data_IF_681237964753
#
_entry.id   IF_681237964753
#
_cell.length_a   1.000
_cell.length_b   1.000
_cell.length_c   1.000
_cell.angle_alpha   90.00
_cell.angle_beta   90.00
_cell.angle_gamma   90.00
#
_symmetry.space_group_name_H-M   'P 1'
#
loop_
_entity.id
_entity.type
_entity.pdbx_description
1 polymer ?
#
# COMPACT_ATOMS: atom_id res chain seq x y z
N UNK A 1 15.40 68.91 -3.26
CA UNK A 1 15.63 67.59 -2.93
C UNK A 1 14.62 66.73 -3.90
N UNK A 2 15.07 65.62 -4.78
CA UNK A 2 13.83 65.24 -5.26
C UNK A 2 13.00 63.93 -5.43
N UNK A 3 12.00 63.94 -4.41
CA UNK A 3 11.25 62.89 -3.96
C UNK A 3 10.19 62.78 -5.08
N UNK A 4 9.77 63.90 -6.23
CA UNK A 4 8.94 63.42 -7.23
C UNK A 4 9.12 62.87 -7.83
N UNK A 5 10.89 62.75 -8.23
CA UNK A 5 11.51 62.26 -9.81
C UNK A 5 11.60 60.19 -8.98
N UNK A 6 11.61 60.51 -7.87
CA UNK A 6 11.88 59.28 -7.13
C UNK A 6 10.28 57.89 -7.08
N UNK A 7 9.20 58.40 -6.86
CA UNK A 7 8.04 58.24 -7.22
C UNK A 7 7.69 57.99 -8.48
N UNK A 8 8.03 59.04 -9.57
CA UNK A 8 8.20 58.27 -10.77
C UNK A 8 8.46 57.68 -11.47
N UNK A 9 10.08 57.35 -11.24
CA UNK A 9 11.23 56.11 -11.30
C UNK A 9 10.22 54.73 -10.76
N UNK A 10 9.83 54.97 -9.54
CA UNK A 10 9.31 53.66 -8.81
C UNK A 10 8.00 53.30 -9.52
N UNK A 11 6.66 54.49 -10.01
CA UNK A 11 5.37 53.71 -11.04
C UNK A 11 5.90 52.93 -12.59
N UNK A 12 7.10 54.19 -12.95
CA UNK A 12 7.34 53.40 -14.31
C UNK A 12 8.16 51.73 -13.86
N UNK A 13 9.13 51.75 -12.83
CA UNK A 13 9.22 50.23 -12.76
C UNK A 13 8.12 49.38 -12.45
N UNK A 14 7.74 49.55 -11.57
CA UNK A 14 6.14 48.86 -11.14
C UNK A 14 5.32 48.45 -12.23
N UNK A 15 5.24 49.45 -12.96
CA UNK A 15 4.38 49.20 -14.05
C UNK A 15 4.98 48.06 -15.04
N UNK A 16 6.22 48.11 -15.30
CA UNK A 16 6.68 47.28 -15.94
C UNK A 16 6.85 46.46 -15.86
N UNK A 17 7.28 46.23 -14.81
CA UNK A 17 7.33 44.42 -13.50
C UNK A 17 5.79 43.69 -13.49
N UNK A 18 4.71 44.67 -13.40
CA UNK A 18 3.60 43.89 -13.30
C UNK A 18 3.12 43.22 -15.13
N UNK A 19 3.54 44.19 -16.22
CA UNK A 19 3.00 44.13 -17.29
C UNK A 19 4.49 42.58 -17.72
N UNK A 20 5.57 42.86 -17.54
CA UNK A 20 6.41 41.84 -17.82
C UNK A 20 5.94 40.80 -17.10
N UNK A 21 5.95 40.45 -16.12
CA UNK A 21 5.32 39.19 -15.39
C UNK A 21 3.99 38.43 -15.66
N UNK A 22 3.07 39.14 -16.29
CA UNK A 22 1.83 38.31 -17.13
C UNK A 22 2.34 37.95 -18.35
N UNK A 23 2.82 38.83 -19.27
CA UNK A 23 2.94 38.21 -20.55
C UNK A 23 4.59 37.02 -20.68
N UNK A 24 5.20 36.99 -19.25
CA UNK A 24 6.33 36.08 -19.02
C UNK A 24 5.34 34.67 -18.22
N UNK A 25 4.31 34.87 -18.00
CA UNK A 25 3.11 33.99 -17.26
C UNK A 25 2.66 33.10 -18.61
N UNK A 26 1.82 33.89 -19.48
CA UNK A 26 1.58 33.57 -20.79
C UNK A 26 2.16 32.15 -21.83
N UNK A 27 3.83 32.97 -21.75
CA UNK A 27 4.45 32.47 -22.54
C UNK A 27 5.10 31.33 -21.85
N UNK A 28 5.02 31.26 -20.10
CA UNK A 28 5.36 29.81 -19.73
C UNK A 28 4.41 28.83 -19.33
N UNK A 29 3.13 29.27 -19.92
CA UNK A 29 2.19 28.57 -20.12
C UNK A 29 2.32 28.01 -21.55
N UNK A 30 2.23 28.45 -22.84
CA UNK A 30 2.45 28.30 -23.91
C UNK A 30 3.56 27.13 -24.33
N UNK A 31 4.61 27.53 -23.27
CA UNK A 31 6.14 26.56 -23.48
C UNK A 31 6.15 25.93 -22.74
N UNK A 32 4.84 25.45 -21.88
CA UNK A 32 4.86 24.43 -20.80
C UNK A 32 4.81 22.89 -21.78
N UNK A 33 5.84 21.81 -21.29
CA UNK A 33 5.89 20.63 -22.11
C UNK A 33 4.58 20.26 -21.39
N UNK A 34 3.88 19.75 -22.17
CA UNK A 34 2.77 18.60 -22.31
C UNK A 34 3.03 18.06 -21.66
N UNK A 35 2.34 17.74 -20.53
CA UNK A 35 2.32 16.71 -19.67
C UNK A 35 2.01 15.67 -19.82
N UNK A 36 2.67 14.21 -19.59
CA UNK A 36 2.77 13.17 -20.27
C UNK A 36 1.63 12.31 -20.81
N UNK A 37 1.98 11.93 -22.22
CA UNK A 37 1.07 11.03 -23.00
C UNK A 37 -0.07 10.19 -22.57
N UNK A 38 -0.41 10.50 -21.32
CA UNK A 38 -1.88 9.43 -21.44
C UNK A 38 -2.66 9.67 -22.48
N UNK A 39 -3.02 8.69 -23.07
CA UNK A 39 -4.14 8.68 -23.84
C UNK A 39 -4.96 9.80 -24.18
N UNK A 40 -5.72 10.18 -24.42
CA UNK A 40 -7.33 10.76 -24.24
C UNK A 40 -8.48 9.42 -23.91
N UNK A 41 -8.61 8.91 -22.93
CA UNK A 41 -8.93 7.64 -22.43
C UNK A 41 -10.80 7.98 -22.33
N UNK A 42 -11.30 9.23 -22.24
CA UNK A 42 -12.73 9.04 -22.80
C UNK A 42 -13.05 8.98 -24.12
N UNK A 43 -12.34 8.59 -25.15
CA UNK A 43 -12.80 7.95 -26.50
C UNK A 43 -13.01 6.41 -26.64
N UNK A 44 -12.10 6.08 -25.39
CA UNK A 44 -11.70 4.25 -25.19
C UNK A 44 -12.49 3.71 -24.09
N UNK A 45 -12.82 4.66 -23.09
CA UNK A 45 -13.87 4.16 -21.96
C UNK A 45 -15.27 3.74 -22.06
N UNK A 46 -15.45 2.31 -21.98
CA UNK A 46 -16.77 1.79 -22.38
C UNK A 46 -17.51 2.61 -21.77
N UNK A 47 -18.75 2.78 -21.82
CA UNK A 47 -19.93 3.41 -21.11
C UNK A 47 -20.00 2.78 -19.91
N UNK A 48 -20.29 3.44 -18.49
CA UNK A 48 -20.53 2.60 -17.34
C UNK A 48 -22.26 1.88 -17.76
N UNK A 49 -21.52 0.36 -17.54
CA UNK A 49 -22.92 -0.39 -16.95
C UNK A 49 -23.92 0.14 -15.87
N UNK A 50 -25.10 0.37 -16.12
CA UNK A 50 -25.74 0.88 -15.40
C UNK A 50 -27.07 -0.75 -15.25
N UNK A 51 -27.57 0.02 -13.82
CA UNK A 51 -28.74 -1.40 -13.68
C UNK A 51 -29.85 -0.65 -14.11
N UNK A 52 -30.98 -1.22 -13.60
CA UNK A 52 -32.35 -1.40 -14.22
C UNK A 52 -32.93 -0.16 -13.73
N UNK A 53 -32.30 0.78 -13.16
CA UNK A 53 -32.98 1.98 -12.53
C UNK A 53 -32.10 2.81 -13.20
N UNK A 54 -30.96 2.94 -14.28
CA UNK A 54 -30.11 3.73 -14.67
C UNK A 54 -28.63 4.28 -13.87
N UNK A 55 -28.80 3.86 -12.41
CA UNK A 55 -27.31 3.66 -11.98
C UNK A 55 -26.16 3.17 -11.99
N UNK A 56 -25.23 3.58 -12.12
CA UNK A 56 -24.10 3.50 -12.53
C UNK A 56 -23.69 2.32 -11.57
N UNK A 57 -23.36 1.23 -12.36
CA UNK A 57 -22.73 -0.47 -11.23
C UNK A 57 -21.54 -0.06 -11.20
N UNK A 58 -20.78 0.07 -10.27
CA UNK A 58 -19.76 0.38 -9.30
C UNK A 58 -19.24 -1.23 -9.15
N UNK A 59 -18.17 -1.87 -9.96
CA UNK A 59 -18.05 -3.04 -9.37
C UNK A 59 -16.86 -2.91 -8.49
N UNK A 60 -17.55 -2.99 -7.21
CA UNK A 60 -16.52 -2.87 -5.76
C UNK A 60 -15.47 -4.68 -5.99
N UNK A 61 -14.43 -4.59 -5.55
CA UNK A 61 -13.81 -5.26 -5.45
C UNK A 61 -14.50 -6.23 -4.02
N UNK A 62 -14.63 -7.62 -4.25
CA UNK A 62 -15.27 -8.34 -3.05
C UNK A 62 -14.28 -8.14 -2.18
N UNK A 63 -14.62 -7.37 -0.95
CA UNK A 63 -14.13 -7.27 0.26
C UNK A 63 -13.84 -8.36 1.14
N UNK A 64 -12.58 -8.42 1.64
CA UNK A 64 -12.62 -9.68 2.73
C UNK A 64 -13.37 -9.84 3.86
N UNK A 65 -14.37 -10.91 4.14
CA UNK A 65 -14.75 -11.10 4.96
C UNK A 65 -13.85 -11.39 5.87
N UNK A 66 -14.41 -11.17 7.78
CA UNK A 66 -13.46 -11.84 9.02
C UNK A 66 -13.47 -12.96 9.00
N UNK A 67 -13.95 -14.40 8.01
CA UNK A 67 -13.43 -15.66 7.66
C UNK A 67 -12.37 -15.41 6.63
N UNK A 68 -11.87 -14.96 6.08
CA UNK A 68 -10.87 -14.65 5.06
C UNK A 68 -11.08 -15.00 3.88
N UNK A 69 -12.49 -14.98 3.43
CA UNK A 69 -13.15 -15.39 2.16
C UNK A 69 -13.57 -14.31 1.44
N UNK A 70 -13.24 -14.09 0.18
CA UNK A 70 -13.82 -13.01 -0.92
C UNK A 70 -15.20 -13.02 -1.04
N UNK A 71 -16.01 -11.73 -0.45
CA UNK A 71 -17.20 -11.75 -1.10
C UNK A 71 -18.00 -10.90 -0.39
N UNK A 72 -19.53 -10.75 -0.62
CA UNK A 72 -20.49 -10.20 0.45
C UNK A 72 -20.87 -10.36 1.60
N UNK A 73 -21.08 -10.09 2.88
CA UNK A 73 -21.35 -10.07 3.75
C UNK A 73 -22.45 -11.21 4.39
N UNK A 74 -21.77 -12.19 4.88
CA UNK A 74 -23.68 -12.94 5.14
C UNK A 74 -24.33 -11.85 6.16
N UNK A 75 -25.79 -12.61 5.89
CA UNK A 75 -27.01 -11.49 6.76
C UNK A 75 -26.84 -12.32 7.78
N UNK A 76 -26.69 -11.22 9.05
CA UNK A 76 -26.91 -11.59 10.44
C UNK A 76 -27.73 -12.45 10.76
N UNK A 77 -27.71 -13.66 11.55
CA UNK A 77 -28.96 -14.66 11.99
C UNK A 77 -30.09 -13.82 12.78
N UNK A 78 -31.08 -13.55 12.73
CA UNK A 78 -32.55 -13.25 13.56
C UNK A 78 -32.03 -13.45 15.34
N UNK A 79 -31.33 -12.58 15.92
CA UNK A 79 -31.35 -13.09 17.12
C UNK A 79 -32.81 -12.00 17.98
N UNK A 80 -33.22 -13.30 18.36
CA UNK A 80 -34.44 -13.14 19.16
C UNK A 80 -33.89 -12.38 20.95
N UNK A 81 -34.00 -11.19 20.97
CA UNK A 81 -33.45 -10.18 22.22
C UNK A 81 -34.31 -10.19 23.10
N UNK A 82 -35.51 -11.14 23.70
CA UNK A 82 -36.29 -11.06 24.27
C UNK A 82 -36.01 -11.93 25.09
N UNK A 83 -35.49 -11.20 26.32
CA UNK A 83 -35.32 -12.43 27.77
C UNK A 83 -36.05 -13.28 28.47
N UNK A 84 -35.77 -14.47 27.83
CA UNK A 84 -36.33 -15.64 28.67
C UNK A 84 -36.67 -15.98 30.27
N UNK A 85 -37.99 -15.94 30.79
CA UNK A 85 -38.27 -15.41 32.51
C UNK A 85 -37.87 -16.35 32.80
N UNK A 86 -36.97 -17.73 32.08
CA UNK A 86 -36.20 -18.83 32.98
C UNK A 86 -35.47 -18.17 33.71
N UNK A 87 -34.75 -17.43 33.35
CA UNK A 87 -33.14 -17.11 33.27
C UNK A 87 -33.38 -15.81 34.53
N UNK A 88 -34.29 -15.01 34.44
CA UNK A 88 -34.27 -13.76 35.65
C UNK A 88 -34.46 -14.67 37.10
N UNK A 89 -34.70 -16.15 37.30
CA UNK A 89 -34.65 -16.94 38.37
C UNK A 89 -33.20 -17.45 38.71
N UNK A 90 -32.25 -17.38 37.98
CA UNK A 90 -31.33 -17.86 38.57
C UNK A 90 -30.16 -16.05 38.74
N UNK A 91 -30.75 -15.35 38.75
CA UNK A 91 -29.79 -14.08 38.65
C UNK A 91 -29.85 -13.17 39.88
N UNK A 92 -30.92 -14.16 41.22
CA UNK A 92 -30.76 -13.96 42.44
C UNK A 92 -29.54 -14.06 43.51
N UNK A 93 -29.18 -14.80 43.35
CA UNK A 93 -28.17 -15.78 44.38
C UNK A 93 -26.84 -15.70 44.11
N UNK A 94 -26.12 -14.53 43.78
CA UNK A 94 -24.46 -14.02 43.99
C UNK A 94 -24.24 -13.21 44.90
N UNK A 95 -24.31 -13.44 45.94
CA UNK A 95 -23.71 -12.54 47.33
C UNK A 95 -22.32 -11.99 46.90
N UNK A 96 -21.88 -11.11 46.75
CA UNK A 96 -20.60 -10.56 46.33
C UNK A 96 -19.58 -10.68 48.22
N UNK A 97 -18.83 -11.53 47.77
CA UNK A 97 -17.85 -12.16 48.90
C UNK A 97 -16.45 -12.08 47.94
N UNK A 98 -16.03 -10.64 48.18
CA UNK A 98 -14.62 -10.35 48.03
C UNK A 98 -13.68 -11.39 48.47
N UNK A 99 -12.37 -11.57 47.93
CA UNK A 99 -10.92 -12.16 48.21
C UNK A 99 -9.57 -11.92 47.48
N UNK A 100 -9.28 -11.12 47.94
CA UNK A 100 -7.52 -10.48 47.58
C UNK A 100 -6.84 -11.88 47.66
N UNK A 101 -5.84 -12.45 47.18
CA UNK A 101 -4.60 -12.80 47.20
C UNK A 101 -3.94 -12.99 46.35
N UNK A 102 -2.07 -12.79 46.09
CA UNK A 102 -1.31 -12.94 45.49
C UNK A 102 -0.55 -14.38 45.47
N UNK A 103 0.63 -14.24 44.71
CA UNK A 103 1.87 -15.20 44.56
C UNK A 103 2.34 -16.36 44.45
N UNK A 104 3.11 -16.63 43.37
CA UNK A 104 4.17 -18.02 43.24
C UNK A 104 3.89 -19.29 42.52
N UNK A 105 4.31 -19.91 41.60
CA UNK A 105 4.12 -20.86 41.36
C UNK A 105 5.16 -22.33 41.86
N UNK A 106 5.12 -23.09 41.75
CA UNK A 106 5.60 -24.07 40.55
C UNK A 106 4.69 -25.09 39.96
N UNK A 107 5.42 -25.80 39.10
CA UNK A 107 4.81 -26.82 37.92
C UNK A 107 5.38 -28.48 38.89
N UNK A 108 4.18 -29.46 38.63
CA UNK A 108 4.16 -30.39 37.87
C UNK A 108 2.84 -31.10 37.67
N UNK A 109 2.57 -31.56 36.33
CA UNK A 109 1.70 -33.13 36.45
C UNK A 109 1.38 -33.44 37.09
N UNK A 110 0.09 -34.41 37.28
CA UNK A 110 -0.64 -35.31 35.95
C UNK A 110 -2.48 -34.87 36.84
N UNK A 111 -3.25 -35.37 35.54
CA UNK A 111 -3.04 -35.14 33.71
C UNK A 111 -4.62 -34.66 33.44
N UNK A 112 -5.57 -34.64 32.20
CA UNK A 112 -6.32 -35.03 31.81
C UNK A 112 -6.83 -34.67 30.07
N UNK A 113 -7.00 -35.36 29.04
CA UNK A 113 -6.52 -35.29 27.64
C UNK A 113 -7.71 -34.49 27.05
N UNK A 114 -7.11 -33.67 26.05
CA UNK A 114 -7.90 -33.41 25.14
C UNK A 114 -6.81 -33.25 23.69
N UNK A 115 -7.45 -33.98 22.74
CA UNK A 115 -7.07 -34.34 21.71
C UNK A 115 -7.17 -32.73 20.49
N UNK A 116 -5.92 -32.11 20.62
CA UNK A 116 -5.56 -31.32 19.70
C UNK A 116 -4.82 -32.10 18.60
N UNK A 117 -5.27 -32.52 17.70
CA UNK A 117 -4.24 -32.95 16.41
C UNK A 117 -3.09 -32.42 15.85
N UNK A 118 -2.22 -32.75 16.09
CA UNK A 118 -0.36 -31.98 15.77
C UNK A 118 -0.83 -32.01 14.61
N UNK A 119 -0.47 -30.54 13.82
CA UNK A 119 0.46 -30.23 12.73
C UNK A 119 1.49 -29.55 13.06
N UNK A 120 2.52 -30.32 13.48
CA UNK A 120 3.71 -29.52 13.69
C UNK A 120 3.97 -28.71 12.14
N UNK A 121 4.11 -27.24 12.16
CA UNK A 121 4.56 -26.62 11.48
C UNK A 121 5.22 -24.94 11.79
N UNK A 122 6.70 -25.58 11.78
CA UNK A 122 7.80 -25.14 11.76
C UNK A 122 7.41 -23.46 10.95
N UNK A 123 7.02 -22.86 11.52
CA UNK A 123 6.63 -21.39 10.84
C UNK A 123 8.09 -20.46 10.68
N UNK A 124 8.62 -21.55 9.55
CA UNK A 124 10.16 -20.48 9.37
C UNK A 124 9.34 -19.57 8.22
N UNK A 125 9.49 -18.22 8.63
CA UNK A 125 9.29 -16.85 7.70
C UNK A 125 9.94 -17.66 6.45
N UNK A 126 9.47 -18.05 5.27
CA UNK A 126 10.55 -17.84 4.17
C UNK A 126 10.12 -16.71 3.41
N UNK A 127 10.64 -15.41 2.49
CA UNK A 127 10.05 -15.04 1.77
C UNK A 127 10.11 -15.48 0.78
N UNK A 128 8.76 -14.85 0.06
CA UNK A 128 8.09 -15.63 -1.27
C UNK A 128 9.27 -15.43 -1.86
N UNK A 129 9.75 -16.82 -2.10
CA UNK A 129 10.40 -16.65 -3.21
C UNK A 129 9.70 -17.59 -4.48
N UNK A 130 9.77 -16.81 -6.11
CA UNK A 130 9.07 -16.82 -6.97
C UNK A 130 10.11 -18.00 -7.54
N UNK A 131 10.13 -19.09 -7.20
CA UNK A 131 10.69 -20.19 -7.60
C UNK A 131 9.99 -20.27 -9.86
N UNK A 132 10.38 -19.34 -10.26
CA UNK A 132 10.72 -20.07 -11.24
C UNK A 132 12.07 -20.41 -11.80
N UNK A 133 11.83 -22.06 -11.69
CA UNK A 133 12.86 -22.34 -11.74
C UNK A 133 13.33 -22.70 -13.56
N UNK A 134 14.79 -22.30 -13.76
CA UNK A 134 15.87 -22.38 -15.34
C UNK A 134 15.33 -22.95 -15.97
N UNK A 135 15.16 -22.17 -17.37
CA UNK A 135 15.32 -22.83 -18.39
C UNK A 135 16.63 -21.53 -18.81
N UNK A 136 17.91 -22.55 -19.25
CA UNK A 136 18.69 -21.47 -20.10
C UNK A 136 19.61 -20.29 -20.12
N UNK A 137 20.14 -20.08 -19.03
CA UNK A 137 21.41 -18.93 -19.13
C UNK A 137 22.55 -19.70 -18.45
N UNK A 138 23.68 -20.20 -18.86
CA UNK A 138 25.11 -20.14 -17.98
C UNK A 138 25.42 -18.56 -18.12
N UNK A 139 24.78 -17.66 -18.63
CA UNK A 139 25.42 -16.12 -19.03
C UNK A 139 25.06 -15.00 -17.62
N UNK A 140 24.33 -15.36 -16.44
CA UNK A 140 23.89 -14.60 -15.54
C UNK A 140 24.44 -15.03 -13.99
N UNK A 141 25.47 -15.37 -14.18
CA UNK A 141 26.34 -15.71 -12.60
C UNK A 141 26.60 -14.18 -11.81
N UNK A 142 26.80 -13.01 -12.14
CA UNK A 142 26.27 -12.11 -11.46
C UNK A 142 24.69 -11.37 -10.49
N UNK A 143 23.87 -12.68 -10.80
CA UNK A 143 22.54 -12.71 -10.75
C UNK A 143 22.28 -12.45 -8.99
N UNK A 144 22.90 -13.77 -8.06
CA UNK A 144 23.41 -13.69 -6.91
C UNK A 144 23.58 -12.62 -6.55
N UNK A 145 24.85 -12.32 -6.94
CA UNK A 145 25.03 -10.71 -6.38
C UNK A 145 24.40 -9.03 -6.79
N UNK A 146 23.49 -9.05 -7.36
CA UNK A 146 22.43 -8.38 -7.73
C UNK A 146 21.66 -8.40 -6.57
N UNK A 147 21.07 -9.44 -6.82
CA UNK A 147 20.09 -10.01 -5.59
C UNK A 147 20.13 -9.65 -4.39
N UNK A 148 21.77 -9.76 -4.02
CA UNK A 148 22.22 -9.34 -2.40
C UNK A 148 22.17 -8.19 -2.64
N UNK A 149 22.64 -6.60 -3.46
CA UNK A 149 22.92 -5.46 -3.15
C UNK A 149 21.41 -5.03 -3.34
N UNK A 150 20.31 -5.51 -3.86
CA UNK A 150 19.18 -5.75 -4.14
C UNK A 150 18.46 -5.65 -2.35
N UNK A 151 18.71 -6.57 -1.89
CA UNK A 151 18.16 -7.12 -0.08
C UNK A 151 18.75 -5.62 0.02
N UNK A 152 20.06 -5.57 0.29
CA UNK A 152 20.76 -4.51 1.08
C UNK A 152 19.65 -2.92 0.77
N UNK A 153 19.54 -2.42 -0.28
CA UNK A 153 18.62 -1.32 -0.92
C UNK A 153 17.03 -1.47 -0.19
N UNK A 154 16.84 -3.15 -0.29
CA UNK A 154 14.96 -2.80 1.07
C UNK A 154 15.70 -2.87 2.13
N UNK A 155 16.78 -3.12 2.91
CA UNK A 155 16.99 -2.20 4.26
C UNK A 155 17.16 -0.73 4.54
N UNK A 156 17.42 0.33 3.59
CA UNK A 156 17.44 1.50 3.86
C UNK A 156 16.03 2.29 3.94
N UNK A 157 16.13 3.09 4.24
CA UNK A 157 15.30 4.18 4.29
C UNK A 157 14.38 4.43 3.25
N UNK A 158 13.13 4.85 3.38
CA UNK A 158 12.14 5.50 2.62
C UNK A 158 13.25 6.72 1.35
N UNK A 159 13.92 7.04 1.96
CA UNK A 159 14.25 8.17 0.74
C UNK A 159 15.49 7.71 0.33
N UNK A 160 16.46 7.07 0.62
CA UNK A 160 17.74 6.59 -0.16
C UNK A 160 17.57 5.09 -0.80
N UNK A 161 16.45 4.63 -0.39
CA UNK A 161 16.01 3.08 -1.27
C UNK A 161 15.53 3.33 -2.71
N UNK A 162 14.86 4.03 -3.47
CA UNK A 162 14.98 4.61 -4.38
C UNK A 162 16.02 4.46 -5.43
N UNK A 163 17.14 5.71 -4.37
CA UNK A 163 18.46 6.03 -5.34
C UNK A 163 19.49 4.82 -5.26
N UNK A 164 19.05 3.91 -3.96
CA UNK A 164 19.62 2.76 -4.27
C UNK A 164 19.14 1.45 -5.26
N UNK A 165 18.10 1.33 -5.20
CA UNK A 165 18.04 0.51 -6.34
C UNK A 165 18.09 1.03 -7.49
N UNK A 166 17.83 2.24 -8.29
CA UNK A 166 17.79 2.95 -9.69
C UNK A 166 19.33 2.51 -9.63
N UNK A 167 20.58 2.60 -8.84
CA UNK A 167 22.22 2.73 -9.20
C UNK A 167 22.54 0.88 -9.57
N UNK A 168 21.49 0.48 -8.38
CA UNK A 168 21.89 -1.13 -8.86
C UNK A 168 21.32 -1.79 -10.15
N UNK A 169 20.18 -1.25 -10.29
CA UNK A 169 19.63 -1.46 -12.22
C UNK A 169 20.46 -1.13 -13.01
N UNK A 170 21.32 0.38 -12.80
CA UNK A 170 21.82 0.90 -13.70
C UNK A 170 23.05 -0.34 -13.97
N UNK A 171 24.02 -0.07 -12.56
CA UNK A 171 25.34 -1.19 -12.94
C UNK A 171 24.94 -2.65 -13.23
N UNK A 172 23.85 -3.17 -12.81
CA UNK A 172 23.51 -4.37 -13.14
C UNK A 172 22.41 -4.98 -14.48
N UNK A 173 21.43 -4.21 -14.80
CA UNK A 173 21.11 -4.01 -15.43
C UNK A 173 21.36 -3.85 -17.01
N UNK A 174 22.17 -2.32 -17.03
CA UNK A 174 22.83 -2.00 -18.02
C UNK A 174 23.56 -2.48 -18.46
N UNK A 175 25.13 -2.97 -17.44
CA UNK A 175 26.31 -3.44 -18.06
C UNK A 175 25.74 -4.86 -18.63
N UNK A 176 24.92 -5.60 -18.30
CA UNK A 176 24.31 -7.06 -18.66
C UNK A 176 23.86 -6.78 -20.07
N UNK A 177 23.18 -5.74 -20.51
CA UNK A 177 21.95 -5.81 -21.18
C UNK A 177 20.57 -6.43 -21.19
N UNK A 178 19.84 -6.41 -19.85
CA UNK A 178 19.10 -7.30 -18.88
C UNK A 178 17.69 -6.46 -19.02
N UNK A 179 17.76 -5.22 -18.66
CA UNK A 179 16.38 -4.69 -19.19
C UNK A 179 15.04 -5.73 -19.86
N UNK A 180 14.30 -5.74 -19.02
CA UNK A 180 12.86 -6.44 -19.61
C UNK A 180 13.23 -8.60 -19.82
N UNK A 181 14.22 -8.46 -19.69
CA UNK A 181 15.05 -9.91 -19.41
C UNK A 181 14.67 -10.96 -18.12
N UNK A 182 14.79 -9.61 -17.00
CA UNK A 182 15.06 -10.50 -15.98
C UNK A 182 13.91 -9.86 -14.84
N UNK A 183 13.16 -10.39 -14.09
CA UNK A 183 11.91 -9.75 -13.00
C UNK A 183 11.99 -8.03 -12.43
N UNK A 184 13.27 -8.06 -11.95
CA UNK A 184 13.79 -6.83 -11.34
C UNK A 184 14.11 -5.91 -12.05
N UNK A 185 14.47 -5.90 -13.39
CA UNK A 185 14.81 -5.21 -14.26
C UNK A 185 13.05 -4.85 -15.14
N UNK A 186 13.07 -3.60 -15.29
CA UNK A 186 11.73 -3.20 -15.93
C UNK A 186 12.41 -3.50 -17.25
N UNK A 187 11.20 -2.93 -18.56
CA UNK A 187 11.22 -2.56 -19.93
C UNK A 187 11.60 -1.26 -19.65
N UNK A 188 12.16 -1.06 -21.18
CA UNK A 188 12.70 0.50 -21.71
C UNK A 188 12.08 0.71 -23.00
#
# INVERSE_FOLDING_TARGET
MSWRLLFFTLLVLAGIATVGGLYAGDWLIDHAPKQANLPNIDENDPTPKVDANGIPILNQPPQPLMSGKMGVAESLPTVDWQVKSSNLMNGKTVTSSGSSLSNSAPLKSTENVINAGAVSQNITTRPISNNNTSNNNAGFAWEGAFRKEMATCRQLGFSERPSCISTVRAKYCGANNAWGKISDCPAR
#
